data_IF_272527286331
#
_entry.id   IF_272527286331
#
_cell.length_a   1.000
_cell.length_b   1.000
_cell.length_c   1.000
_cell.angle_alpha   90.00
_cell.angle_beta   90.00
_cell.angle_gamma   90.00
#
_symmetry.space_group_name_H-M   'P 1'
#
loop_
_entity.id
_entity.type
_entity.pdbx_description
1 polymer ?
#
# COMPACT_ATOMS: atom_id res chain seq x y z
N UNK A 1 -7.59 0.46 -21.40
CA UNK A 1 -6.86 0.14 -20.53
C UNK A 1 -6.76 -0.95 -19.29
N UNK A 2 -7.62 -2.01 -18.94
CA UNK A 2 -8.24 -2.13 -17.87
C UNK A 2 -6.23 -2.85 -16.92
N UNK A 3 -5.97 -1.78 -16.04
CA UNK A 3 -5.05 -2.11 -15.29
C UNK A 3 -5.27 -3.05 -14.17
N UNK A 4 -4.24 -3.76 -13.92
CA UNK A 4 -4.33 -5.09 -13.25
C UNK A 4 -4.01 -4.58 -12.21
N UNK A 5 -4.29 -4.84 -10.83
CA UNK A 5 -4.09 -4.87 -9.48
C UNK A 5 -2.96 -5.76 -9.30
N UNK A 6 -1.99 -5.01 -8.87
CA UNK A 6 -0.56 -5.66 -8.24
C UNK A 6 -0.38 -5.63 -7.01
N UNK A 7 0.44 -6.60 -5.82
CA UNK A 7 0.93 -6.65 -5.38
C UNK A 7 2.58 -6.07 -5.38
N UNK A 8 2.62 -5.14 -4.65
CA UNK A 8 4.01 -4.11 -4.89
C UNK A 8 4.63 -5.24 -3.33
N UNK A 9 5.65 -5.39 -4.19
CA UNK A 9 6.75 -5.83 -3.11
C UNK A 9 7.70 -4.75 -2.83
N UNK A 10 7.85 -4.24 -2.03
CA UNK A 10 8.94 -2.62 -1.34
C UNK A 10 10.00 -3.64 -1.18
N UNK A 11 10.75 -3.18 -2.33
CA UNK A 11 12.55 -3.63 -2.04
C UNK A 11 13.25 -2.42 -0.78
N UNK A 12 13.66 -2.91 0.19
CA UNK A 12 14.46 -1.77 1.24
C UNK A 12 15.86 -2.29 0.87
N UNK A 13 16.82 -1.12 1.29
CA UNK A 13 18.09 -1.72 1.25
C UNK A 13 18.84 -2.76 2.60
N UNK A 14 19.43 -3.55 2.41
CA UNK A 14 19.56 -4.02 3.76
C UNK A 14 19.81 -3.80 5.07
N UNK A 15 20.13 -2.40 4.97
CA UNK A 15 20.40 -1.54 6.21
C UNK A 15 19.42 -0.67 6.31
N UNK A 16 18.10 -0.80 5.89
CA UNK A 16 17.55 0.82 5.94
C UNK A 16 15.97 0.08 6.25
N UNK A 17 15.41 0.78 7.87
CA UNK A 17 14.08 0.47 8.18
C UNK A 17 12.81 1.20 7.28
N UNK A 18 13.55 2.11 6.18
CA UNK A 18 12.71 2.64 5.41
C UNK A 18 13.00 2.92 4.08
N UNK A 19 12.10 2.79 3.02
CA UNK A 19 12.28 2.84 1.35
C UNK A 19 11.90 4.56 1.28
N UNK A 20 13.23 5.35 0.94
CA UNK A 20 12.98 6.78 0.27
C UNK A 20 13.11 6.67 -1.44
N UNK A 21 12.65 6.96 -1.84
CA UNK A 21 12.41 7.11 -3.40
C UNK A 21 12.12 8.46 -4.06
N UNK A 22 12.96 9.18 -4.75
CA UNK A 22 12.76 10.37 -5.55
C UNK A 22 12.34 9.98 -7.16
N UNK A 23 11.66 9.87 -7.33
CA UNK A 23 11.47 9.40 -8.56
C UNK A 23 10.88 10.26 -9.92
N UNK A 24 11.76 10.37 -11.12
CA UNK A 24 11.20 11.05 -12.40
C UNK A 24 10.79 10.01 -13.52
N UNK A 25 9.74 9.93 -13.76
CA UNK A 25 9.01 8.75 -14.55
C UNK A 25 8.52 9.51 -15.73
N UNK A 26 8.44 8.58 -16.69
CA UNK A 26 7.08 9.00 -17.91
C UNK A 26 5.49 8.19 -17.11
N UNK A 27 4.53 8.98 -17.19
CA UNK A 27 3.46 8.74 -16.68
C UNK A 27 2.77 7.09 -17.10
N UNK A 28 3.61 6.49 -18.59
CA UNK A 28 3.18 5.43 -18.74
C UNK A 28 4.16 4.22 -17.90
N UNK A 29 4.89 4.31 -17.27
CA UNK A 29 5.99 3.87 -16.37
C UNK A 29 5.74 3.50 -14.91
N UNK A 30 4.61 4.24 -14.85
CA UNK A 30 4.12 4.78 -13.50
C UNK A 30 3.47 3.40 -13.06
N UNK A 31 3.33 3.02 -11.56
CA UNK A 31 2.80 1.35 -11.36
C UNK A 31 1.36 1.90 -11.10
N UNK A 32 0.53 0.52 -11.73
CA UNK A 32 -0.66 0.69 -11.79
C UNK A 32 -1.03 0.26 -10.82
N UNK A 33 -2.38 -0.15 -10.74
CA UNK A 33 -3.23 0.17 -9.71
C UNK A 33 -2.53 -1.05 -8.60
N UNK A 34 -2.14 -0.86 -7.41
CA UNK A 34 -1.01 -1.57 -6.58
C UNK A 34 -1.78 -1.33 -5.19
N UNK A 35 -1.38 -2.53 -4.33
CA UNK A 35 -1.10 -2.63 -2.49
C UNK A 35 0.19 -2.89 -2.11
N UNK A 36 0.13 -2.63 -1.07
CA UNK A 36 1.65 -3.26 -0.34
C UNK A 36 1.47 -3.14 1.40
N UNK A 37 1.66 -3.63 2.29
CA UNK A 37 2.14 -4.06 3.87
C UNK A 37 2.22 -2.63 4.63
N UNK A 38 3.01 -1.83 4.15
CA UNK A 38 3.85 -0.83 4.11
C UNK A 38 2.91 0.75 4.41
N UNK A 39 3.09 1.19 5.16
CA UNK A 39 2.37 2.82 4.96
C UNK A 39 3.44 3.52 4.14
N UNK A 40 2.59 4.25 3.45
CA UNK A 40 3.28 5.09 2.78
C UNK A 40 2.77 6.66 2.33
N UNK A 41 3.88 7.31 2.43
CA UNK A 41 4.03 9.26 2.21
C UNK A 41 4.13 9.01 0.96
N UNK A 42 3.37 9.74 0.04
CA UNK A 42 3.67 10.46 -1.07
C UNK A 42 3.53 12.08 -1.58
N UNK A 43 4.81 12.19 -1.74
CA UNK A 43 4.61 13.63 -2.03
C UNK A 43 4.60 13.87 -4.09
N UNK A 44 3.57 14.38 -4.55
CA UNK A 44 3.70 14.88 -5.84
C UNK A 44 4.65 15.78 -5.88
N UNK A 45 5.30 16.13 -6.41
CA UNK A 45 6.39 17.02 -6.87
C UNK A 45 6.15 17.76 -8.00
N UNK A 46 5.79 17.13 -8.97
CA UNK A 46 5.53 17.45 -10.77
C UNK A 46 4.43 16.80 -11.30
N UNK A 47 3.35 17.24 -11.77
CA UNK A 47 2.48 16.54 -12.40
C UNK A 47 1.05 16.48 -11.87
N UNK A 48 -0.05 16.89 -12.97
CA UNK A 48 -1.55 16.58 -11.89
C UNK A 48 -2.28 15.26 -12.78
N UNK A 49 -3.46 15.24 -11.80
CA UNK A 49 -4.22 13.73 -12.83
C UNK A 49 -5.41 13.03 -12.13
N UNK A 50 -5.60 11.98 -11.86
CA UNK A 50 -6.46 11.45 -10.99
C UNK A 50 -5.59 10.17 -9.82
N UNK A 51 -6.41 10.14 -8.70
CA UNK A 51 -5.86 9.18 -8.09
C UNK A 51 -7.02 8.25 -7.45
N UNK A 52 -6.64 7.15 -7.58
CA UNK A 52 -7.60 6.17 -6.95
C UNK A 52 -6.86 5.19 -5.73
N UNK A 53 -7.83 5.69 -4.74
CA UNK A 53 -7.34 5.21 -3.31
C UNK A 53 -8.57 4.56 -2.66
N UNK A 54 -8.48 2.94 -2.57
CA UNK A 54 -9.45 2.23 -2.32
C UNK A 54 -10.81 2.56 -3.29
N UNK A 55 -11.95 2.77 -2.65
CA UNK A 55 -12.97 3.25 -3.49
C UNK A 55 -13.12 4.45 -4.86
N UNK A 56 -12.35 5.51 -4.13
CA UNK A 56 -12.29 6.40 -4.51
C UNK A 56 -11.41 7.38 -5.71
N UNK A 57 -11.97 7.67 -6.45
CA UNK A 57 -10.98 8.19 -8.02
C UNK A 57 -11.29 9.94 -7.66
N UNK A 58 -10.45 10.71 -7.33
CA UNK A 58 -10.51 12.00 -7.15
C UNK A 58 -8.91 12.45 -8.39
N UNK A 59 -9.74 13.59 -8.38
CA UNK A 59 -8.42 14.55 -8.82
C UNK A 59 -7.05 14.82 -7.87
N UNK A 60 -6.32 15.28 -8.68
CA UNK A 60 -4.50 15.41 -7.53
C UNK A 60 -3.72 16.65 -8.10
N UNK A 61 -3.52 16.74 -7.67
CA UNK A 61 -2.31 18.29 -7.78
C UNK A 61 -1.02 18.01 -7.34
N UNK A 62 -0.30 19.27 -8.35
CA UNK A 62 1.15 18.77 -7.63
C UNK A 62 1.32 20.19 -6.70
N UNK A 63 1.90 19.65 -5.80
CA UNK A 63 2.33 19.43 -4.56
C UNK A 63 1.34 19.05 -3.39
N UNK A 64 0.45 17.84 -3.63
CA UNK A 64 -0.09 17.11 -2.57
C UNK A 64 1.00 16.63 -1.98
N UNK A 65 0.18 16.16 -0.54
CA UNK A 65 1.20 14.93 -0.04
C UNK A 65 -0.09 13.98 0.76
N UNK A 66 0.03 12.84 0.36
CA UNK A 66 -0.87 11.66 0.72
C UNK A 66 -0.24 10.95 1.48
N UNK A 67 -0.92 10.18 3.08
CA UNK A 67 -0.58 9.22 3.77
C UNK A 67 -1.58 8.28 3.20
N UNK A 68 -0.79 7.38 2.53
CA UNK A 68 -1.93 5.53 2.59
C UNK A 68 -1.71 4.73 3.87
N UNK A 69 -2.12 4.51 4.06
CA UNK A 69 -2.46 3.25 5.10
C UNK A 69 -2.07 1.72 4.41
N UNK A 70 -1.56 0.94 5.12
CA UNK A 70 -1.43 -0.52 5.34
C UNK A 70 -2.43 -0.94 4.16
N UNK A 71 -2.38 -2.19 2.74
CA UNK A 71 -3.11 -2.23 1.96
C UNK A 71 -4.02 -1.86 1.88
N UNK A 72 -4.07 -0.37 1.17
CA UNK A 72 -4.87 0.49 0.85
C UNK A 72 -4.42 0.46 -0.79
N UNK A 73 -5.41 -0.97 -1.63
CA UNK A 73 -5.11 -0.38 -3.05
C UNK A 73 -5.16 1.06 -3.65
N UNK A 74 -4.18 1.51 -4.77
CA UNK A 74 -3.93 2.66 -4.78
C UNK A 74 -2.92 2.89 -5.96
N UNK A 75 -3.30 3.81 -7.09
CA UNK A 75 -2.25 4.81 -8.11
C UNK A 75 -2.60 5.82 -8.41
N UNK A 76 -1.35 6.26 -8.56
CA UNK A 76 -1.70 8.25 -9.06
C UNK A 76 -1.34 7.59 -11.27
N UNK A 77 -2.56 8.34 -11.88
CA UNK A 77 -2.62 8.32 -13.06
C UNK A 77 -2.58 9.98 -13.42
N UNK A 78 -1.42 10.11 -13.79
CA UNK A 78 -0.66 11.56 -14.35
C UNK A 78 -1.22 11.70 -15.66
N UNK A 79 -1.34 13.16 -16.01
CA UNK A 79 -1.99 13.40 -17.18
C UNK A 79 -0.25 14.38 -17.93
N UNK A 80 -0.17 13.24 -19.12
CA UNK A 80 0.42 13.63 -20.00
C UNK A 80 1.15 15.20 -20.27
N UNK A 81 0.56 16.18 -20.05
CA UNK A 81 0.28 17.82 -19.93
C UNK A 81 0.89 18.35 -19.11
N UNK A 82 0.69 17.73 -17.97
CA UNK A 82 1.09 18.20 -16.81
C UNK A 82 2.25 18.10 -16.12
N UNK A 83 2.89 17.21 -16.57
CA UNK A 83 4.08 16.98 -16.92
C UNK A 83 5.89 17.76 -16.66
N UNK A 84 6.52 17.85 -16.41
CA UNK A 84 7.80 18.58 -17.08
C UNK A 84 7.89 18.38 -18.70
N UNK A 85 8.67 19.22 -19.33
CA UNK A 85 9.05 19.44 -20.23
C UNK A 85 9.60 18.31 -21.02
N UNK A 86 10.10 17.45 -20.39
CA UNK A 86 10.73 16.04 -20.89
C UNK A 86 9.76 15.33 -21.14
N UNK A 87 8.49 15.47 -20.35
CA UNK A 87 7.00 14.36 -20.54
C UNK A 87 7.10 13.70 -19.17
N UNK A 88 8.10 14.09 -17.85
CA UNK A 88 8.30 13.49 -16.50
C UNK A 88 7.21 13.86 -15.42
N UNK A 89 7.01 12.94 -14.91
CA UNK A 89 6.34 13.33 -13.64
C UNK A 89 7.80 13.38 -12.13
N UNK A 90 7.07 13.88 -11.29
CA UNK A 90 8.08 13.61 -9.93
C UNK A 90 7.45 13.81 -9.17
N UNK A 91 7.95 12.40 -8.40
CA UNK A 91 7.75 12.32 -6.66
C UNK A 91 8.40 11.74 -6.07
N UNK A 92 7.95 12.16 -4.60
CA UNK A 92 8.94 11.35 -3.35
C UNK A 92 8.06 10.66 -2.49
N UNK A 93 8.43 9.36 -2.91
CA UNK A 93 7.71 8.12 -2.20
C UNK A 93 8.77 7.80 -1.21
N UNK A 94 7.91 7.55 0.46
CA UNK A 94 8.59 7.18 1.56
C UNK A 94 7.95 6.12 2.19
N UNK A 95 8.36 4.74 1.81
CA UNK A 95 7.73 3.62 2.82
C UNK A 95 8.37 2.91 3.89
N UNK A 96 7.30 2.23 4.77
CA UNK A 96 7.72 2.08 6.18
C UNK A 96 7.14 0.90 6.55
N UNK A 97 7.96 0.27 7.72
CA UNK A 97 6.68 -1.07 7.74
C UNK A 97 5.79 -0.18 9.46
N UNK A 98 5.06 -0.67 9.10
CA UNK A 98 3.98 0.16 10.28
C UNK A 98 3.85 -0.19 11.76
N UNK A 99 4.77 -1.57 12.07
CA UNK A 99 5.96 -1.87 13.14
C UNK A 99 6.56 -0.86 14.06
N UNK A 100 6.80 0.29 13.10
CA UNK A 100 7.48 1.30 13.31
C UNK A 100 6.97 2.16 14.53
N UNK A 101 5.32 1.99 14.14
CA UNK A 101 4.43 2.90 15.11
C UNK A 101 4.54 2.31 16.38
N UNK A 102 4.29 1.10 16.41
CA UNK A 102 3.93 0.25 17.70
C UNK A 102 5.70 -0.12 18.68
N UNK A 103 6.31 0.05 18.03
CA UNK A 103 7.80 0.30 18.58
C UNK A 103 8.42 1.02 19.21
N UNK A 104 8.10 2.27 18.44
CA UNK A 104 7.85 3.99 19.06
C UNK A 104 6.99 3.90 19.91
N UNK A 105 6.15 3.53 20.62
CA UNK A 105 5.01 3.16 21.77
C UNK A 105 6.06 2.25 23.23
N UNK A 106 6.71 1.50 22.68
CA UNK A 106 7.42 1.00 23.87
C UNK A 106 8.31 1.58 24.70
N UNK A 107 8.78 2.30 23.68
CA UNK A 107 10.04 2.94 24.21
C UNK A 107 10.23 4.91 24.75
N UNK A 108 8.69 5.46 23.55
CA UNK A 108 8.66 7.01 23.90
C UNK A 108 7.45 7.20 24.60
N UNK A 109 7.40 7.58 25.48
CA UNK A 109 5.79 7.87 26.15
C UNK A 109 5.86 9.41 25.41
N UNK A 110 6.15 10.25 24.84
CA UNK A 110 6.30 11.34 24.18
C UNK A 110 5.51 10.97 22.61
N UNK A 111 5.75 9.84 22.07
CA UNK A 111 5.49 8.99 20.53
C UNK A 111 3.90 8.52 20.72
N UNK A 112 3.36 8.51 21.51
CA UNK A 112 2.14 7.68 22.67
C UNK A 112 0.85 8.35 21.59
N UNK A 113 0.62 9.58 21.80
CA UNK A 113 -0.70 10.12 20.91
C UNK A 113 -0.76 10.02 19.72
N UNK A 114 0.86 10.58 18.91
CA UNK A 114 0.53 10.49 17.56
C UNK A 114 0.91 9.19 16.73
N UNK A 115 1.59 8.36 17.34
CA UNK A 115 1.47 6.49 16.92
C UNK A 115 -0.20 6.21 17.01
N UNK A 116 -0.73 6.49 18.01
CA UNK A 116 -2.23 5.79 18.25
C UNK A 116 -2.93 6.18 16.91
N UNK A 117 -2.76 8.02 17.03
CA UNK A 117 -4.18 8.42 15.69
C UNK A 117 -3.14 7.94 14.41
N UNK A 118 -1.86 7.86 14.22
CA UNK A 118 -1.41 7.26 12.73
C UNK A 118 -1.79 5.76 12.54
N UNK A 119 -1.90 4.99 14.03
CA UNK A 119 -2.37 3.52 13.84
C UNK A 119 -4.06 3.42 13.49
N UNK A 120 -4.98 4.34 13.48
CA UNK A 120 -6.28 4.34 13.24
C UNK A 120 -6.55 5.42 12.24
N UNK A 121 -5.41 5.41 11.36
CA UNK A 121 -5.72 5.54 10.04
C UNK A 121 -6.38 4.49 8.91
N UNK A 122 -7.23 4.38 8.85
CA UNK A 122 -7.94 3.17 7.70
C UNK A 122 -8.19 3.84 6.24
N UNK A 123 -8.45 4.53 5.86
CA UNK A 123 -8.22 5.52 4.51
C UNK A 123 -7.36 6.35 4.31
N UNK A 124 -6.93 6.67 2.97
CA UNK A 124 -5.90 7.95 2.24
C UNK A 124 -6.55 8.87 2.79
N UNK A 125 -5.06 9.74 3.25
CA UNK A 125 -5.07 11.24 3.94
C UNK A 125 -4.54 12.25 2.89
N UNK A 126 -5.47 13.20 2.67
CA UNK A 126 -4.46 14.51 2.31
C UNK A 126 -4.04 15.08 3.16
N UNK A 127 -3.01 15.69 3.36
CA UNK A 127 -2.20 16.53 3.93
C UNK A 127 -2.13 18.33 3.42
N UNK A 128 -2.77 18.69 4.37
CA UNK A 128 -3.42 20.52 4.24
C UNK A 128 -2.91 21.42 4.99
N UNK A 129 -3.08 22.83 4.78
CA UNK A 129 -2.17 23.97 5.57
C UNK A 129 -0.83 23.95 5.78
N UNK A 130 -0.72 24.37 6.85
CA UNK A 130 1.04 24.28 7.25
C UNK A 130 1.62 23.47 7.28
N UNK A 131 1.05 22.46 7.72
CA UNK A 131 1.49 20.83 8.13
C UNK A 131 1.88 20.42 6.53
N UNK A 132 1.15 20.40 5.85
CA UNK A 132 1.67 19.70 4.08
C UNK A 132 2.87 20.39 3.79
N UNK A 133 3.15 21.58 4.03
CA UNK A 133 4.23 22.67 3.39
C UNK A 133 5.47 22.19 4.63
N UNK A 134 5.48 21.87 5.60
CA UNK A 134 6.52 21.51 6.42
C UNK A 134 7.32 20.29 6.22
N UNK A 135 6.18 19.19 5.42
CA UNK A 135 6.62 17.88 5.27
C UNK A 135 7.14 17.89 3.88
N UNK A 136 6.53 18.79 3.10
CA UNK A 136 6.89 18.95 1.75
C UNK A 136 8.52 18.96 1.96
N UNK A 137 9.21 19.72 2.75
CA UNK A 137 10.49 20.46 2.75
C UNK A 137 10.65 19.45 3.42
N UNK A 138 10.37 18.59 4.66
CA UNK A 138 11.58 17.51 5.34
C UNK A 138 11.60 16.48 4.55
N UNK A 139 10.50 16.21 3.11
CA UNK A 139 10.29 15.09 2.03
C UNK A 139 11.51 15.51 1.03
N UNK A 140 11.81 16.74 0.93
CA UNK A 140 12.86 16.98 -0.15
C UNK A 140 14.21 16.96 0.55
N UNK A 141 14.26 17.12 1.54
CA UNK A 141 15.87 17.31 2.32
C UNK A 141 16.03 15.76 2.58
N UNK A 142 15.07 14.79 2.77
CA UNK A 142 15.47 13.71 2.57
C UNK A 142 16.45 13.33 1.70
N UNK A 143 16.67 13.62 0.38
CA UNK A 143 17.09 13.25 -0.84
C UNK A 143 18.59 13.27 -0.51
N UNK A 144 19.33 14.55 0.49
CA UNK A 144 20.60 14.50 1.03
C UNK A 144 21.02 14.02 1.78
N UNK A 145 20.01 13.21 2.87
CA UNK A 145 20.20 12.09 3.69
C UNK A 145 20.74 10.78 3.77
N UNK A 146 21.74 10.76 4.85
CA UNK A 146 21.98 9.24 4.96
C UNK A 146 20.77 8.70 5.50
N UNK A 147 20.67 6.95 5.63
CA UNK A 147 20.12 5.96 6.30
C UNK A 147 19.34 6.51 7.69
N UNK A 148 20.21 6.76 8.30
CA UNK A 148 20.30 6.99 10.11
C UNK A 148 19.21 8.73 9.86
N UNK A 149 19.69 9.58 9.34
CA UNK A 149 18.79 10.76 9.07
C UNK A 149 17.81 10.49 8.78
N UNK A 150 17.71 9.83 7.74
CA UNK A 150 16.36 9.85 7.21
C UNK A 150 15.26 9.08 7.82
N UNK A 151 15.79 8.40 8.63
CA UNK A 151 15.12 7.72 9.81
C UNK A 151 14.37 8.58 10.92
N UNK A 152 15.41 9.43 11.20
CA UNK A 152 15.32 10.35 12.56
C UNK A 152 14.06 11.67 11.85
N UNK A 153 14.54 11.87 10.55
CA UNK A 153 13.44 12.99 9.84
C UNK A 153 11.97 12.16 9.57
N UNK A 154 11.98 10.54 9.30
CA UNK A 154 10.56 10.06 9.53
C UNK A 154 9.81 10.28 10.81
N UNK A 155 10.75 10.13 11.43
CA UNK A 155 9.98 9.87 13.30
C UNK A 155 9.31 11.38 13.43
N UNK A 156 10.28 12.93 12.81
CA UNK A 156 9.78 13.95 12.89
C UNK A 156 8.79 14.21 12.29
N UNK A 157 8.44 13.68 10.70
CA UNK A 157 7.38 13.48 9.68
C UNK A 157 5.86 12.96 10.33
N UNK A 158 6.38 11.97 11.01
CA UNK A 158 4.92 11.14 11.68
C UNK A 158 4.71 11.56 13.02
N UNK A 159 5.54 12.44 13.61
CA UNK A 159 5.06 13.16 15.01
C UNK A 159 3.70 14.71 14.48
N UNK A 160 4.73 15.60 13.88
CA UNK A 160 4.13 16.25 13.02
C UNK A 160 2.39 15.54 12.39
N UNK A 161 2.10 14.26 11.70
CA UNK A 161 1.09 14.10 11.19
C UNK A 161 0.31 13.43 12.01
N UNK A 162 0.50 12.80 12.63
CA UNK A 162 0.13 12.24 14.35
C UNK A 162 -0.40 13.40 15.17
N UNK A 163 -0.25 14.72 15.21
CA UNK A 163 -0.16 15.95 16.03
C UNK A 163 -1.14 17.38 15.48
N UNK A 164 -1.08 16.91 13.85
CA UNK A 164 -1.89 18.32 13.43
C UNK A 164 -2.77 18.25 13.36
N UNK A 165 -4.55 18.81 13.03
CA UNK A 165 -5.44 18.82 12.26
C UNK A 165 -5.39 18.75 11.01
N UNK A 166 -4.83 18.99 10.33
CA UNK A 166 -4.48 19.54 8.88
C UNK A 166 -4.43 18.29 8.01
N UNK A 167 -5.14 17.27 7.90
CA UNK A 167 -5.43 16.15 7.48
C UNK A 167 -7.53 16.32 7.21
N UNK A 168 -7.02 15.56 5.86
CA UNK A 168 -8.87 15.48 5.22
C UNK A 168 -8.16 14.21 4.75
N UNK A 169 -9.70 13.11 4.87
CA UNK A 169 -9.67 11.76 4.47
C UNK A 169 -9.80 12.09 3.34
N UNK A 170 -9.28 11.16 2.25
CA UNK A 170 -9.85 10.90 0.76
C UNK A 170 -10.89 10.18 0.78
N UNK A 171 -11.90 10.80 0.06
CA UNK A 171 -13.35 9.98 -0.35
C UNK A 171 -14.44 10.18 0.47
N UNK A 172 -14.33 11.44 1.44
CA UNK A 172 -15.23 12.03 2.20
C UNK A 172 -15.48 12.61 1.35
N UNK A 173 -15.48 13.37 0.50
CA UNK A 173 -16.22 14.65 -0.70
C UNK A 173 -16.95 13.23 -1.46
N UNK A 174 -18.29 13.48 -1.58
CA UNK A 174 -19.33 13.20 -2.70
C UNK A 174 -19.52 13.89 -4.03
N UNK A 175 -17.98 13.73 -4.34
CA UNK A 175 -17.98 14.36 -6.14
C UNK A 175 -18.50 12.77 -6.61
N UNK A 176 -19.51 13.35 -7.39
CA UNK A 176 -20.79 12.33 -8.10
C UNK A 176 -19.61 11.97 -9.33
N UNK A 177 -18.66 11.31 -9.03
CA UNK A 177 -17.39 10.94 -10.25
C UNK A 177 -17.90 9.94 -10.88
N UNK A 178 -18.96 9.63 -11.78
CA UNK A 178 -19.16 8.66 -12.29
C UNK A 178 -18.23 7.86 -13.87
N UNK A 179 -16.94 8.15 -13.25
CA UNK A 179 -16.08 7.52 -13.80
C UNK A 179 -15.50 6.12 -13.33
N UNK A 180 -15.93 6.02 -12.23
CA UNK A 180 -15.59 4.56 -11.51
C UNK A 180 -16.68 3.43 -12.30
N UNK A 181 -16.18 2.38 -13.07
CA UNK A 181 -16.79 1.46 -13.37
C UNK A 181 -16.93 0.29 -12.46
N UNK A 182 -17.76 -0.09 -12.86
CA UNK A 182 -19.11 -1.27 -12.21
C UNK A 182 -17.85 -2.40 -11.30
N UNK A 183 -16.71 -2.69 -12.83
CA UNK A 183 -15.46 -3.46 -12.87
C UNK A 183 -14.78 -2.94 -11.38
N UNK A 184 -14.73 -1.79 -11.33
CA UNK A 184 -13.31 -1.47 -10.43
C UNK A 184 -13.77 -1.36 -9.23
N UNK A 185 -15.52 -0.72 -8.81
CA UNK A 185 -16.07 -1.16 -7.55
C UNK A 185 -16.31 -2.64 -6.87
N UNK A 186 -15.95 -3.39 -8.06
CA UNK A 186 -16.30 -5.35 -7.98
C UNK A 186 -15.12 -5.40 -7.25
N UNK A 187 -13.54 -5.18 -8.09
CA UNK A 187 -12.30 -5.41 -7.34
C UNK A 187 -11.93 -5.09 -6.12
N UNK A 188 -12.33 -3.51 -6.04
CA UNK A 188 -12.06 -2.86 -4.76
C UNK A 188 -12.87 -4.15 -3.30
N UNK A 189 -14.15 -4.19 -3.73
CA UNK A 189 -14.69 -5.49 -2.65
C UNK A 189 -14.29 -6.64 -2.70
N UNK A 190 -13.68 -7.24 -3.85
CA UNK A 190 -13.18 -8.18 -3.48
C UNK A 190 -11.29 -8.12 -2.61
N UNK A 191 -11.05 -7.05 -2.63
CA UNK A 191 -9.92 -7.03 -2.18
C UNK A 191 -9.85 -6.50 -0.85
N UNK A 192 -10.79 -5.62 -0.28
CA UNK A 192 -11.09 -5.63 0.96
C UNK A 192 -11.70 -7.00 1.91
N UNK A 193 -12.66 -7.37 0.87
CA UNK A 193 -12.69 -9.07 1.57
C UNK A 193 -11.35 -9.97 2.00
N UNK A 194 -10.61 -9.74 1.05
CA UNK A 194 -9.43 -10.48 0.88
C UNK A 194 -8.82 -9.95 2.35
N UNK A 195 -8.40 -8.98 2.43
CA UNK A 195 -7.43 -8.59 3.38
C UNK A 195 -8.10 -8.43 4.64
N UNK A 196 -9.45 -8.84 4.77
CA UNK A 196 -9.98 -8.95 5.83
C UNK A 196 -9.91 -10.19 6.52
N UNK A 197 -10.47 -11.48 5.62
CA UNK A 197 -10.78 -12.82 5.58
C UNK A 197 -9.38 -13.27 5.20
N UNK A 198 -7.55 -12.97 4.63
CA UNK A 198 -7.05 -13.72 4.27
C UNK A 198 -6.66 -15.01 5.37
N UNK A 199 -7.05 -14.88 6.67
CA UNK A 199 -6.21 -15.93 7.79
C UNK A 199 -6.80 -17.00 7.88
N UNK A 200 -8.21 -16.83 7.16
CA UNK A 200 -9.12 -17.89 6.87
C UNK A 200 -9.39 -18.44 5.88
N UNK A 201 -10.48 -19.43 5.88
CA UNK A 201 -10.60 -20.39 4.41
C UNK A 201 -11.94 -19.35 3.84
N UNK A 202 -11.13 -18.62 2.62
CA UNK A 202 -11.74 -18.52 1.34
C UNK A 202 -12.19 -19.37 0.84
N UNK A 203 -13.45 -19.42 0.43
CA UNK A 203 -13.83 -20.26 -0.58
C UNK A 203 -13.81 -19.40 -2.18
N UNK A 204 -14.20 -19.74 -3.74
CA UNK A 204 -14.36 -18.31 -4.56
C UNK A 204 -16.21 -18.83 -4.38
N UNK A 205 -16.41 -19.39 -4.02
CA UNK A 205 -17.84 -18.82 -3.94
C UNK A 205 -18.51 -18.08 -2.68
N UNK A 206 -17.44 -17.94 -1.81
CA UNK A 206 -17.79 -16.64 -0.99
C UNK A 206 -17.31 -15.11 -1.35
N UNK A 207 -16.21 -14.85 -2.35
CA UNK A 207 -15.78 -13.97 -3.27
C UNK A 207 -16.39 -13.57 -3.84
N UNK A 208 -17.44 -14.77 -4.70
CA UNK A 208 -18.31 -14.79 -5.79
C UNK A 208 -19.49 -13.69 -5.11
N UNK A 209 -20.09 -14.55 -3.94
CA UNK A 209 -20.90 -13.73 -2.95
C UNK A 209 -20.65 -12.13 -2.70
N UNK A 210 -19.90 -11.78 -2.55
CA UNK A 210 -19.48 -10.33 -2.43
C UNK A 210 -19.88 -9.50 -3.42
N UNK A 211 -19.57 -9.55 -4.43
CA UNK A 211 -19.99 -8.85 -5.61
C UNK A 211 -21.27 -9.45 -6.51
N UNK A 212 -21.97 -10.20 -5.71
CA UNK A 212 -23.08 -10.84 -6.68
C UNK A 212 -22.99 -11.39 -7.51
N UNK A 213 -21.60 -12.55 -7.95
CA UNK A 213 -21.71 -12.82 -9.27
C UNK A 213 -21.83 -14.27 -8.64
N UNK A 214 -22.01 -15.23 -9.93
CA UNK A 214 -22.05 -16.97 -9.64
C UNK A 214 -20.17 -16.87 -9.63
N UNK A 215 -20.43 -18.08 -9.30
CA UNK A 215 -18.69 -18.61 -9.02
C UNK A 215 -18.42 -18.77 -10.79
N UNK A 216 -18.70 -19.51 -11.19
CA UNK A 216 -17.90 -19.00 -12.98
C UNK A 216 -18.09 -17.94 -13.59
N UNK A 217 -18.98 -16.86 -13.13
CA UNK A 217 -18.75 -15.75 -14.05
C UNK A 217 -17.35 -14.84 -12.98
N UNK A 218 -17.82 -15.11 -11.61
CA UNK A 218 -16.39 -14.67 -10.90
C UNK A 218 -14.95 -14.60 -11.03
N UNK A 219 -14.89 -16.36 -11.58
CA UNK A 219 -13.32 -16.46 -11.95
C UNK A 219 -12.80 -16.11 -13.16
N UNK A 220 -13.92 -15.98 -14.18
CA UNK A 220 -13.69 -15.06 -15.38
C UNK A 220 -13.06 -13.76 -15.50
N UNK A 221 -14.04 -13.41 -14.43
CA UNK A 221 -14.16 -11.41 -14.01
C UNK A 221 -12.73 -11.30 -13.94
N UNK A 222 -12.66 -12.24 -12.35
CA UNK A 222 -11.15 -12.23 -11.69
C UNK A 222 -10.08 -12.00 -12.61
N UNK A 223 -10.07 -13.51 -13.46
CA UNK A 223 -9.17 -13.48 -13.98
C UNK A 223 -8.69 -12.32 -14.99
N UNK A 224 -9.43 -12.36 -16.14
CA UNK A 224 -9.32 -11.07 -16.58
C UNK A 224 -8.97 -9.58 -16.16
N UNK A 225 -9.31 -9.24 -15.11
CA UNK A 225 -8.99 -7.98 -14.82
C UNK A 225 -7.74 -7.68 -13.81
N UNK A 226 -7.34 -9.51 -13.11
CA UNK A 226 -6.31 -9.40 -12.58
C UNK A 226 -5.07 -10.06 -13.33
N UNK A 227 -5.68 -11.02 -14.78
CA UNK A 227 -4.34 -11.64 -15.48
C UNK A 227 -4.20 -13.15 -14.45
N UNK A 228 -4.83 -13.57 -13.11
CA UNK A 228 -4.40 -14.22 -12.36
C UNK A 228 -5.73 -15.08 -12.05
N UNK A 229 -5.46 -16.52 -11.15
CA UNK A 229 -6.49 -16.92 -10.65
C UNK A 229 -6.74 -16.33 -9.47
N UNK A 230 -7.70 -16.62 -8.69
CA UNK A 230 -8.02 -16.03 -7.60
C UNK A 230 -7.71 -16.87 -6.32
N UNK A 231 -7.29 -17.90 -6.73
CA UNK A 231 -6.79 -18.68 -5.75
C UNK A 231 -5.22 -18.61 -5.35
N UNK A 232 -4.74 -18.59 -7.05
CA UNK A 232 -3.19 -17.93 -6.85
C UNK A 232 -3.22 -16.57 -6.38
N UNK A 233 -3.73 -15.59 -6.35
CA UNK A 233 -3.91 -14.05 -5.87
C UNK A 233 -3.61 -14.25 -4.33
N UNK A 234 -4.73 -14.95 -3.82
CA UNK A 234 -4.80 -15.22 -1.83
C UNK A 234 -3.73 -15.63 -1.65
N UNK A 235 -3.00 -16.97 -2.02
CA UNK A 235 -1.74 -17.51 -2.06
C UNK A 235 -0.20 -16.85 -2.32
N UNK A 236 -0.54 -15.41 -3.02
CA UNK A 236 0.19 -14.40 -3.15
C UNK A 236 0.61 -13.67 -2.09
N UNK A 237 -1.16 -13.23 -1.95
CA UNK A 237 -1.03 -12.51 -0.81
C UNK A 237 -0.86 -13.00 0.79
N UNK A 238 -0.96 -14.17 1.17
CA UNK A 238 -0.53 -15.39 2.28
C UNK A 238 0.98 -15.62 2.13
N UNK A 239 1.79 -15.08 1.03
CA UNK A 239 2.93 -15.72 1.16
C UNK A 239 3.92 -14.77 1.53
N UNK A 240 3.20 -13.02 0.70
CA UNK A 240 3.88 -12.04 1.46
C UNK A 240 3.79 -11.75 2.75
N UNK A 241 2.56 -12.05 3.38
CA UNK A 241 2.35 -12.62 5.08
C UNK A 241 3.16 -12.78 5.68
N UNK A 242 3.62 -14.07 5.06
CA UNK A 242 4.29 -15.11 5.52
C UNK A 242 5.92 -14.27 5.73
N UNK A 243 6.25 -13.91 4.38
CA UNK A 243 7.80 -13.02 4.30
C UNK A 243 8.34 -11.75 5.71
N UNK A 244 6.70 -11.51 5.66
CA UNK A 244 6.69 -10.13 6.68
C UNK A 244 6.70 -10.54 8.29
N UNK A 245 6.30 -11.42 8.42
CA UNK A 245 6.31 -12.15 9.73
C UNK A 245 7.52 -12.99 10.01
N UNK A 246 8.20 -13.42 9.04
CA UNK A 246 9.47 -14.35 9.03
C UNK A 246 10.45 -13.53 9.70
N UNK A 247 10.60 -12.06 8.87
CA UNK A 247 11.55 -11.22 8.85
C UNK A 247 11.18 -10.49 10.54
N UNK A 248 10.42 -10.32 10.77
CA UNK A 248 9.64 -9.23 12.03
C UNK A 248 10.15 -10.79 13.23
N UNK A 249 10.21 -11.95 13.30
CA UNK A 249 10.00 -12.94 14.13
C UNK A 249 10.80 -13.95 13.49
N UNK A 250 11.99 -14.43 13.64
CA UNK A 250 12.51 -15.04 13.08
C UNK A 250 13.30 -16.19 13.56
N UNK A 251 12.54 -16.04 15.03
CA UNK A 251 12.68 -17.04 16.02
C UNK A 251 11.56 -18.26 16.23
N UNK A 252 10.41 -17.69 15.26
CA UNK A 252 9.28 -18.59 15.24
C UNK A 252 9.37 -19.53 14.52
N UNK A 253 8.33 -20.28 14.49
CA UNK A 253 8.40 -21.63 13.92
C UNK A 253 7.30 -21.29 12.48
N UNK A 254 8.19 -22.08 11.46
CA UNK A 254 7.83 -21.36 9.70
C UNK A 254 6.15 -21.78 9.90
N UNK A 255 5.83 -23.05 9.99
CA UNK A 255 4.45 -23.35 10.09
C UNK A 255 3.93 -23.12 10.98
N UNK A 256 4.05 -22.29 12.03
CA UNK A 256 3.33 -21.91 13.04
C UNK A 256 2.97 -20.43 12.20
N UNK A 257 3.93 -19.82 11.38
CA UNK A 257 3.40 -18.83 10.94
C UNK A 257 2.94 -18.75 9.33
N UNK A 258 2.65 -19.61 9.05
CA UNK A 258 2.20 -20.19 7.81
C UNK A 258 0.56 -20.71 7.86
N UNK A 259 0.71 -21.14 9.37
CA UNK A 259 -0.88 -21.25 9.74
C UNK A 259 -1.50 -19.74 9.96
N UNK A 260 -0.93 -18.96 10.84
CA UNK A 260 -1.43 -17.76 11.12
C UNK A 260 -1.62 -17.02 9.90
N UNK A 261 -1.31 -17.06 9.30
CA UNK A 261 -1.11 -16.60 7.63
C UNK A 261 -2.52 -17.21 6.31
N UNK A 262 -3.05 -18.32 6.78
CA UNK A 262 -4.18 -18.99 6.49
C UNK A 262 -3.60 -20.23 5.69
N UNK A 263 -2.54 -20.88 5.79
CA UNK A 263 -2.28 -22.02 5.23
C UNK A 263 -2.71 -22.95 6.44
N UNK A 264 -3.58 -23.93 5.44
CA UNK A 264 -3.75 -25.35 6.49
C UNK A 264 -3.03 -26.51 5.54
N UNK A 265 -2.36 -26.50 4.77
CA UNK A 265 -1.60 -27.29 3.70
C UNK A 265 -0.10 -27.00 4.27
N UNK A 266 0.64 -27.56 5.01
CA UNK A 266 2.32 -27.18 4.91
C UNK A 266 2.92 -27.68 3.64
N UNK A 267 2.82 -28.85 3.20
CA UNK A 267 3.60 -29.14 1.72
C UNK A 267 3.07 -28.74 0.85
N UNK A 268 1.87 -27.95 0.90
CA UNK A 268 1.14 -26.80 -0.07
C UNK A 268 1.31 -25.63 -0.09
N UNK A 269 1.82 -25.28 1.38
CA UNK A 269 2.73 -24.04 1.36
C UNK A 269 4.36 -23.92 0.96
N UNK A 270 4.58 -24.59 1.21
CA UNK A 270 6.03 -24.97 1.01
C UNK A 270 6.18 -25.19 -0.49
N UNK A 271 5.46 -25.58 -1.46
CA UNK A 271 5.64 -25.33 -2.69
C UNK A 271 5.67 -24.17 -3.24
N UNK A 272 4.38 -23.73 -2.68
CA UNK A 272 3.60 -22.28 -3.20
C UNK A 272 4.67 -21.35 -2.92
N UNK A 273 4.99 -21.28 -1.57
CA UNK A 273 6.52 -20.46 -1.46
C UNK A 273 7.62 -20.43 -2.21
N UNK A 274 8.14 -21.96 -2.37
CA UNK A 274 9.24 -22.30 -3.39
C UNK A 274 9.41 -21.51 -4.65
N UNK A 275 7.84 -21.97 -5.57
CA UNK A 275 7.32 -21.29 -6.33
C UNK A 275 7.72 -20.32 -6.86
N UNK A 276 6.86 -19.34 -5.86
CA UNK A 276 6.94 -17.57 -5.73
C UNK A 276 7.83 -16.79 -5.49
N UNK A 277 8.72 -17.43 -4.23
CA UNK A 277 10.26 -16.90 -4.13
C UNK A 277 11.16 -17.38 -4.27
N UNK A 278 11.68 -18.35 -5.69
CA UNK A 278 12.27 -18.89 -5.71
C UNK A 278 13.35 -19.65 -4.73
N UNK A 279 13.19 -20.10 -3.20
CA UNK A 279 13.87 -20.38 -2.45
C UNK A 279 12.85 -20.84 -1.21
N UNK A 280 13.15 -21.73 -0.34
CA UNK A 280 12.02 -22.05 0.78
C UNK A 280 12.51 -21.18 1.74
N UNK A 281 11.13 -21.57 2.63
CA UNK A 281 10.83 -20.14 3.42
C UNK A 281 11.98 -20.42 5.09
N UNK A 282 12.27 -21.32 5.02
CA UNK A 282 14.03 -21.47 5.71
C UNK A 282 15.17 -20.30 5.35
N UNK A 283 15.09 -20.11 4.21
CA UNK A 283 15.95 -19.35 3.26
C UNK A 283 15.88 -18.05 3.61
#
# INVERSE_FOLDING_TARGET
MHEKLKFEQIKKDSCASLRYDYSSLYPKDEMPLHFHPEIEICYVVKGSGYRMMGDFLEPFEEGEVVLVPTNQPHCWMYNPESCEPDGKRQCIVVQFNPDLLQAGLSFFTEWEYAAHRLSAIQQGILLTGGTAGKIKSCLEEMNCLNASERMLMLIRILQQIGTTTDLIPIGLQETEFNGITKNMRRMQLIFKYVIEHYKEKITLSDAANVISMSTTAFCSFFKRETGKTFTNFINEYRIEAVCTLLLNFPDKDINEIAWQCGFTDIPYFNRSFKKMKQMTPGQ
#
